data_IF_508879418383
#
_entry.id   IF_508879418383
#
_cell.length_a   1.000
_cell.length_b   1.000
_cell.length_c   1.000
_cell.angle_alpha   90.00
_cell.angle_beta   90.00
_cell.angle_gamma   90.00
#
_symmetry.space_group_name_H-M   'P 1'
#
loop_
_entity.id
_entity.type
_entity.pdbx_description
1 polymer ?
#
# COMPACT_ATOMS: atom_id res chain seq x y z
N UNK A 1 11.94 -18.25 0.44
CA UNK A 1 11.63 -16.64 1.01
C UNK A 1 11.31 -16.92 2.33
N UNK A 2 11.78 -15.94 3.29
CA UNK A 2 11.71 -15.91 4.70
C UNK A 2 10.54 -14.82 4.93
N UNK A 3 9.40 -15.76 4.98
CA UNK A 3 8.52 -14.97 5.70
C UNK A 3 8.44 -14.37 7.12
N UNK A 4 7.91 -13.24 7.05
CA UNK A 4 7.88 -12.40 8.27
C UNK A 4 6.59 -12.22 9.04
N UNK A 5 5.46 -11.54 8.33
CA UNK A 5 4.72 -11.16 8.06
C UNK A 5 3.62 -11.69 7.42
N UNK A 6 2.71 -11.99 7.78
CA UNK A 6 0.83 -12.12 6.78
C UNK A 6 -0.07 -11.47 7.10
N UNK A 7 -0.21 -10.65 6.01
CA UNK A 7 -1.58 -9.28 6.47
C UNK A 7 -2.71 -9.63 5.02
N UNK A 8 -3.27 -9.23 5.62
CA UNK A 8 -4.85 -8.78 4.50
C UNK A 8 -4.79 -6.73 4.09
N UNK A 9 -5.36 -6.80 3.05
CA UNK A 9 -5.86 -5.47 2.36
C UNK A 9 -7.39 -5.33 2.46
N UNK A 10 -7.80 -4.15 2.92
CA UNK A 10 -9.02 -3.85 3.12
C UNK A 10 -9.51 -2.63 2.57
N UNK A 11 -10.24 -2.32 2.01
CA UNK A 11 -10.71 -1.03 0.97
C UNK A 11 -12.54 -1.30 1.11
N UNK A 12 -13.24 -0.28 0.12
CA UNK A 12 -14.79 0.05 0.32
C UNK A 12 -15.75 -1.03 0.01
N UNK A 13 -14.75 -2.45 -0.53
CA UNK A 13 -15.16 -3.74 -1.56
C UNK A 13 -15.71 -4.54 0.14
N UNK A 14 -15.07 -4.16 0.97
CA UNK A 14 -15.07 -5.08 2.04
C UNK A 14 -16.27 -3.58 3.53
N UNK A 15 -16.74 -4.36 4.31
CA UNK A 15 -17.63 -3.86 5.35
C UNK A 15 -16.88 -3.82 6.67
N UNK A 16 -17.06 -2.96 7.33
CA UNK A 16 -16.78 -3.17 8.80
C UNK A 16 -16.82 -4.05 9.48
N UNK A 17 -18.51 -4.99 8.94
CA UNK A 17 -19.16 -6.04 9.61
C UNK A 17 -17.80 -7.50 9.50
N UNK A 18 -17.57 -7.38 8.39
CA UNK A 18 -16.95 -8.59 7.65
C UNK A 18 -15.28 -8.31 8.40
N UNK A 19 -14.62 -7.61 8.97
CA UNK A 19 -13.78 -7.84 9.93
C UNK A 19 -13.76 -7.48 11.20
N UNK A 20 -14.95 -7.42 11.95
CA UNK A 20 -15.58 -7.67 13.06
C UNK A 20 -14.75 -8.60 14.04
N UNK A 21 -14.66 -9.61 13.26
CA UNK A 21 -13.92 -10.87 13.72
C UNK A 21 -12.79 -11.23 13.66
N UNK A 22 -11.83 -10.50 12.84
CA UNK A 22 -10.55 -10.40 12.69
C UNK A 22 -9.32 -9.86 13.64
N UNK A 23 -8.37 -10.93 14.58
CA UNK A 23 -8.07 -10.49 15.21
C UNK A 23 -6.29 -10.46 15.09
N UNK A 24 -5.58 -10.30 15.93
CA UNK A 24 -4.17 -10.50 15.88
C UNK A 24 -3.30 -12.09 15.86
N UNK A 25 -4.24 -12.63 15.71
CA UNK A 25 -4.20 -14.57 15.37
C UNK A 25 -4.10 -14.55 14.08
N UNK A 26 -5.37 -13.92 13.63
CA UNK A 26 -5.89 -13.93 12.32
C UNK A 26 -5.07 -13.68 11.60
N UNK A 27 -4.64 -12.70 11.44
CA UNK A 27 -3.28 -11.49 10.61
C UNK A 27 -2.23 -10.73 11.00
N UNK A 28 -1.22 -10.38 10.45
CA UNK A 28 -0.19 -9.82 11.21
C UNK A 28 -0.47 -8.31 11.20
N UNK A 29 -1.03 -8.02 9.78
CA UNK A 29 -1.26 -6.40 10.05
C UNK A 29 -2.01 -6.32 8.59
N UNK A 30 -3.03 -5.03 8.51
CA UNK A 30 -3.26 -4.77 7.69
C UNK A 30 -2.96 -3.83 6.89
N UNK A 31 -3.60 -3.65 5.21
CA UNK A 31 -3.32 -2.80 4.37
C UNK A 31 -4.11 -1.93 3.85
N UNK A 32 -4.75 -0.69 4.41
CA UNK A 32 -5.68 -0.31 4.25
C UNK A 32 -5.61 0.51 3.28
N UNK A 33 -6.46 0.56 2.26
CA UNK A 33 -6.79 2.07 1.27
C UNK A 33 -7.01 2.50 1.67
N UNK A 34 -6.29 4.19 1.46
CA UNK A 34 -6.62 5.52 2.39
C UNK A 34 -7.38 6.56 1.69
N UNK A 35 -7.67 5.99 0.09
CA UNK A 35 -8.12 6.92 -0.88
C UNK A 35 -7.64 6.60 -2.31
N UNK A 36 -8.65 7.13 -3.17
CA UNK A 36 -8.09 7.23 -4.71
C UNK A 36 -8.55 8.67 -5.84
N UNK A 37 -7.61 8.37 -6.66
CA UNK A 37 -7.98 9.66 -7.71
C UNK A 37 -7.87 9.19 -9.26
N UNK A 38 -8.82 8.40 -9.74
CA UNK A 38 -9.31 7.85 -10.60
C UNK A 38 -9.31 8.89 -12.06
N UNK A 39 -10.24 9.46 -11.70
CA UNK A 39 -10.81 10.52 -12.52
C UNK A 39 -9.84 12.05 -12.53
N UNK A 40 -9.23 12.48 -11.34
CA UNK A 40 -8.30 13.76 -11.22
C UNK A 40 -9.27 14.37 -9.91
N UNK A 41 -10.02 14.09 -9.42
CA UNK A 41 -10.86 13.57 -8.13
C UNK A 41 -10.67 13.19 -7.00
N UNK A 42 -10.04 13.31 -5.82
CA UNK A 42 -9.40 12.99 -4.88
C UNK A 42 -10.57 12.84 -4.05
N UNK A 43 -10.59 11.19 -4.15
CA UNK A 43 -11.85 10.47 -3.12
C UNK A 43 -10.95 9.46 -2.15
N UNK A 44 -11.53 9.98 -0.34
CA UNK A 44 -11.09 9.50 0.75
C UNK A 44 -11.76 7.72 0.33
N UNK A 45 -11.04 6.40 1.18
CA UNK A 45 -11.80 5.75 0.98
C UNK A 45 -13.36 5.71 2.10
N UNK A 46 -14.05 5.57 2.08
CA UNK A 46 -15.34 5.47 2.81
C UNK A 46 -15.48 5.01 4.58
N UNK A 47 -14.77 3.57 4.59
CA UNK A 47 -14.45 2.94 5.67
C UNK A 47 -13.33 3.00 6.31
N UNK A 48 -12.17 3.98 5.94
CA UNK A 48 -11.34 4.06 6.16
C UNK A 48 -10.71 4.47 7.81
N UNK A 49 -11.92 5.45 8.10
CA UNK A 49 -11.39 5.68 9.56
C UNK A 49 -11.73 4.74 10.35
N UNK A 50 -12.79 4.06 10.04
CA UNK A 50 -13.03 2.70 10.95
C UNK A 50 -12.38 1.94 10.50
N UNK A 51 -11.88 1.42 9.76
CA UNK A 51 -10.52 0.40 9.76
C UNK A 51 -9.39 0.58 10.04
N UNK A 52 -9.06 2.26 10.64
CA UNK A 52 -7.73 2.55 11.42
C UNK A 52 -8.44 2.50 12.95
N UNK A 53 -9.04 2.63 13.09
CA UNK A 53 -10.11 2.65 14.38
C UNK A 53 -10.08 1.66 15.09
N UNK A 54 -10.70 0.38 14.12
CA UNK A 54 -10.45 -1.06 14.55
C UNK A 54 -9.03 -1.17 15.10
N UNK A 55 -8.46 -1.23 13.85
CA UNK A 55 -6.70 -1.95 13.72
C UNK A 55 -6.11 -0.85 15.23
N UNK A 56 -6.03 -0.01 15.25
CA UNK A 56 -5.75 0.82 16.72
C UNK A 56 -6.56 -0.13 17.87
N UNK A 57 -8.12 -0.22 17.88
CA UNK A 57 -8.02 -0.80 19.44
C UNK A 57 -8.09 -2.24 19.36
N UNK A 58 -7.77 -2.57 18.46
CA UNK A 58 -7.15 -4.65 18.45
C UNK A 58 -6.05 -4.44 18.36
N UNK A 59 -4.88 -3.54 18.62
CA UNK A 59 -3.41 -3.78 18.42
C UNK A 59 -3.11 -4.42 17.05
N UNK A 60 -3.69 -4.17 16.21
CA UNK A 60 -3.20 -4.76 14.73
C UNK A 60 -2.50 -3.85 13.99
N UNK A 61 -1.20 -3.78 13.77
CA UNK A 61 -0.47 -3.18 12.66
C UNK A 61 -1.20 -3.04 11.28
N UNK A 62 -0.85 -1.83 10.99
CA UNK A 62 -0.88 -1.10 10.19
C UNK A 62 -0.27 -0.72 9.29
N UNK A 63 -0.08 -0.49 7.84
CA UNK A 63 0.30 0.90 6.82
C UNK A 63 -1.16 0.72 5.58
N UNK A 64 -0.77 1.95 4.74
CA UNK A 64 -2.38 2.17 3.72
C UNK A 64 -1.60 1.93 2.69
N UNK A 65 -2.01 2.43 1.37
CA UNK A 65 -1.97 2.43 0.28
C UNK A 65 -2.97 3.45 -0.60
N UNK A 66 -2.31 4.38 -1.52
CA UNK A 66 -3.37 5.38 -2.47
C UNK A 66 -2.88 4.69 -3.36
N UNK A 67 -4.50 4.98 -4.65
CA UNK A 67 -4.60 4.51 -5.65
C UNK A 67 -5.01 5.70 -6.46
N UNK A 68 -3.59 5.76 -8.16
CA UNK A 68 -4.16 6.97 -8.55
C UNK A 68 -3.91 6.65 -10.26
N UNK A 69 -4.48 7.37 -10.99
CA UNK A 69 -3.71 7.30 -12.92
C UNK A 69 -3.06 8.57 -13.05
N UNK A 70 -3.33 9.67 -12.49
CA UNK A 70 -2.41 10.55 -12.64
C UNK A 70 -0.58 10.10 -13.08
N UNK A 71 -0.49 11.33 -14.11
CA UNK A 71 0.76 11.49 -14.66
C UNK A 71 1.07 12.79 -14.58
N UNK A 72 0.45 13.97 -14.12
CA UNK A 72 0.90 15.37 -13.63
C UNK A 72 1.36 15.20 -12.47
N UNK A 73 2.55 15.64 -12.47
CA UNK A 73 3.60 15.97 -10.95
C UNK A 73 2.88 16.18 -10.30
N UNK A 74 1.98 18.07 -10.25
CA UNK A 74 1.56 18.52 -9.73
C UNK A 74 -0.07 18.12 -9.19
N UNK A 75 -0.52 17.14 -9.84
CA UNK A 75 -1.93 16.45 -8.91
C UNK A 75 -1.19 15.57 -8.36
N UNK A 76 -0.10 14.93 -8.06
CA UNK A 76 0.29 13.45 -7.54
C UNK A 76 1.00 14.29 -6.44
N UNK A 77 1.61 15.80 -6.46
CA UNK A 77 2.10 16.28 -5.59
C UNK A 77 0.80 16.94 -3.92
N UNK A 78 -0.09 17.41 -4.57
CA UNK A 78 -1.65 17.43 -4.46
C UNK A 78 -2.35 16.63 -3.08
N UNK A 79 -2.61 15.51 -3.99
CA UNK A 79 -2.78 13.65 -3.83
C UNK A 79 -1.99 13.22 -2.65
N UNK A 80 -0.76 13.72 -2.88
CA UNK A 80 0.73 13.05 -1.68
C UNK A 80 -0.04 13.99 -0.14
N UNK A 81 0.08 15.51 -0.56
CA UNK A 81 -0.34 16.20 0.54
C UNK A 81 -1.93 15.41 1.24
N UNK A 82 -2.71 15.65 0.46
CA UNK A 82 -3.79 15.06 1.00
C UNK A 82 -3.86 13.97 1.81
N UNK A 83 -3.20 12.56 1.40
CA UNK A 83 -2.59 11.51 1.80
C UNK A 83 -1.90 11.83 3.46
N UNK A 84 -0.84 12.64 3.10
CA UNK A 84 -0.07 13.04 3.83
C UNK A 84 -1.00 13.62 5.48
N UNK A 85 -1.65 14.45 5.26
CA UNK A 85 -2.68 15.16 6.32
C UNK A 85 -3.98 14.25 6.92
N UNK A 86 -4.56 13.23 5.62
CA UNK A 86 -4.98 11.91 6.51
C UNK A 86 -4.20 11.25 7.40
N UNK A 87 -3.03 11.33 7.57
CA UNK A 87 -2.35 10.32 7.83
C UNK A 87 -1.56 11.47 9.23
N UNK A 88 -1.89 12.35 8.88
CA UNK A 88 -1.42 12.89 10.61
C UNK A 88 -1.74 12.52 11.62
N UNK A 89 -0.67 12.51 13.02
CA UNK A 89 -0.67 11.69 14.59
C UNK A 89 -1.32 10.11 14.41
N UNK A 90 -1.16 9.93 13.46
CA UNK A 90 -1.18 8.32 13.29
C UNK A 90 0.41 7.55 13.25
N UNK A 91 -0.02 6.35 14.35
CA UNK A 91 1.17 5.97 14.23
C UNK A 91 0.63 4.41 13.31
N UNK A 92 1.97 4.51 12.30
CA UNK A 92 2.11 3.32 11.61
C UNK A 92 2.50 1.89 11.31
N UNK A 93 3.05 1.00 11.38
CA UNK A 93 4.04 0.23 11.93
C UNK A 93 4.02 -0.08 10.56
N UNK A 94 3.63 0.00 9.66
CA UNK A 94 3.78 -0.27 7.81
C UNK A 94 4.10 0.56 6.86
N UNK A 95 4.16 0.73 5.45
CA UNK A 95 4.45 1.51 4.76
C UNK A 95 3.31 2.19 4.60
N UNK A 96 3.51 3.34 3.96
CA UNK A 96 2.69 3.99 2.67
C UNK A 96 2.75 3.89 1.70
N UNK A 97 2.00 2.99 0.74
CA UNK A 97 2.71 2.86 -0.69
C UNK A 97 1.14 4.07 -1.73
N UNK A 98 1.89 3.80 -3.03
CA UNK A 98 1.24 4.59 -4.22
C UNK A 98 1.23 3.48 -5.31
N UNK A 99 -0.41 3.10 -5.65
CA UNK A 99 -0.49 2.32 -6.55
C UNK A 99 -0.82 2.99 -7.76
N UNK A 100 0.26 3.32 -9.36
CA UNK A 100 0.25 3.93 -10.46
C UNK A 100 -0.65 2.96 -11.08
N UNK A 101 -2.33 3.43 -11.85
CA UNK A 101 -3.03 2.33 -12.27
C UNK A 101 -2.61 3.11 -14.17
N UNK A 102 -2.37 3.96 -14.28
CA UNK A 102 -2.17 4.85 -15.96
C UNK A 102 -2.23 3.49 -16.89
N UNK A 103 -2.78 3.25 -17.77
CA UNK A 103 -1.88 2.23 -18.63
C UNK A 103 -1.45 2.75 -20.26
N UNK A 104 -1.62 4.29 -20.15
CA UNK A 104 -0.91 4.96 -21.46
C UNK A 104 0.80 4.58 -21.20
N UNK A 105 0.89 3.86 -22.88
CA UNK A 105 2.20 3.86 -22.95
C UNK A 105 3.19 5.05 -23.58
N UNK A 106 2.51 5.85 -23.78
CA UNK A 106 3.35 7.20 -24.29
C UNK A 106 3.62 7.65 -22.60
N UNK A 107 2.92 7.67 -21.90
CA UNK A 107 3.25 8.03 -20.37
C UNK A 107 4.12 7.43 -19.36
N UNK A 108 5.45 6.48 -20.00
CA UNK A 108 5.06 5.51 -18.63
C UNK A 108 6.66 6.84 -17.76
N UNK A 109 7.34 7.96 -18.71
CA UNK A 109 8.20 8.80 -17.78
C UNK A 109 7.11 9.33 -16.93
N UNK A 110 6.29 9.94 -17.12
CA UNK A 110 5.17 10.98 -16.06
C UNK A 110 4.79 9.85 -15.25
N UNK A 111 4.16 8.83 -15.38
CA UNK A 111 3.43 7.63 -14.43
C UNK A 111 4.80 7.54 -13.28
N UNK A 112 5.90 7.35 -14.22
CA UNK A 112 7.50 6.86 -13.14
C UNK A 112 8.04 7.86 -12.25
N UNK A 113 7.69 9.83 -12.75
CA UNK A 113 7.94 10.66 -12.15
C UNK A 113 6.57 10.57 -10.59
N UNK A 114 5.17 10.61 -11.39
CA UNK A 114 3.95 10.26 -10.30
C UNK A 114 4.46 9.87 -9.48
N UNK A 115 5.08 8.31 -9.12
CA UNK A 115 5.22 7.73 -8.78
C UNK A 115 6.70 8.36 -7.22
N UNK A 116 7.51 9.11 -8.08
CA UNK A 116 8.61 9.36 -7.41
C UNK A 116 8.45 10.32 -6.50
N UNK A 117 7.83 11.58 -7.14
CA UNK A 117 7.18 12.56 -6.43
C UNK A 117 6.23 12.14 -5.15
N UNK A 118 5.37 11.95 -5.49
CA UNK A 118 4.59 10.73 -3.74
C UNK A 118 5.61 10.32 -2.63
N UNK A 119 7.01 9.62 -3.36
CA UNK A 119 7.48 9.74 -2.62
C UNK A 119 8.51 10.46 -1.87
N UNK A 120 8.88 11.11 -2.78
CA UNK A 120 9.80 12.39 -1.88
C UNK A 120 9.08 13.23 -1.36
N UNK A 121 7.84 13.36 -1.52
CA UNK A 121 6.76 14.23 -0.54
C UNK A 121 6.65 13.15 0.90
N UNK A 122 6.16 12.09 0.29
CA UNK A 122 6.53 11.30 1.61
C UNK A 122 8.19 10.74 2.93
N UNK A 123 8.73 11.32 2.28
CA UNK A 123 10.24 11.10 2.86
C UNK A 123 10.15 12.45 3.53
N UNK A 124 9.74 14.10 2.78
CA UNK A 124 10.19 15.03 3.14
C UNK A 124 8.71 15.25 5.15
N UNK A 125 7.47 14.16 4.57
CA UNK A 125 6.99 14.31 5.85
C UNK A 125 7.27 13.19 6.75
N UNK A 126 8.45 12.52 6.97
CA UNK A 126 8.69 11.71 7.40
C UNK A 126 8.11 10.27 7.85
N UNK A 127 7.16 10.04 6.36
CA UNK A 127 6.58 8.55 6.04
C UNK A 127 7.74 7.51 5.44
N UNK A 128 7.72 6.07 5.18
CA UNK A 128 8.15 5.15 5.15
C UNK A 128 7.38 4.95 3.89
N UNK A 129 7.98 4.90 2.76
CA UNK A 129 7.03 4.87 1.44
C UNK A 129 7.37 3.58 0.20
N UNK A 130 6.81 3.58 -0.55
CA UNK A 130 7.22 2.50 -1.47
C UNK A 130 5.52 3.40 -2.96
N UNK A 131 5.62 1.77 -3.38
CA UNK A 131 4.77 2.14 -4.65
C UNK A 131 4.54 0.11 -4.81
N UNK A 132 3.47 -0.21 -5.37
CA UNK A 132 2.32 -1.12 -5.57
C UNK A 132 2.05 -1.05 -6.56
N UNK A 133 2.50 -2.59 -7.50
CA UNK A 133 1.97 -2.73 -8.91
C UNK A 133 2.51 -4.34 -9.07
N UNK A 134 1.65 -4.97 -10.31
CA UNK A 134 1.99 -6.50 -10.67
C UNK A 134 3.59 -6.08 -11.46
N UNK A 135 4.37 -7.34 -11.66
CA UNK A 135 5.51 -7.34 -12.24
C UNK A 135 5.47 -6.98 -13.94
N UNK A 136 4.30 -7.69 -14.43
CA UNK A 136 3.48 -6.80 -15.62
C UNK A 136 3.92 -5.32 -16.10
N UNK A 137 3.38 -4.76 -15.19
CA UNK A 137 2.73 -3.67 -15.17
C UNK A 137 4.24 -2.83 -14.91
N UNK A 138 5.10 -3.01 -13.83
CA UNK A 138 6.35 -2.19 -13.75
C UNK A 138 7.54 -2.67 -15.07
N UNK A 139 6.99 -3.42 -16.15
CA UNK A 139 8.11 -4.14 -16.97
C UNK A 139 7.19 -2.87 -18.46
N UNK A 140 5.99 -2.92 -18.01
CA UNK A 140 5.43 -2.77 -19.41
C UNK A 140 4.94 -0.77 -19.19
N UNK A 141 4.56 -0.34 -18.02
CA UNK A 141 4.33 1.29 -18.09
C UNK A 141 4.68 1.74 -16.77
N UNK A 142 6.28 1.21 -16.12
CA UNK A 142 7.18 2.12 -15.52
C UNK A 142 8.61 1.92 -16.29
N UNK A 143 9.41 3.01 -15.85
CA UNK A 143 10.97 3.21 -15.41
C UNK A 143 11.42 1.98 -14.40
N UNK A 144 11.87 1.00 -14.40
CA UNK A 144 11.96 0.25 -13.05
C UNK A 144 13.27 0.32 -12.49
N UNK A 145 14.39 0.99 -13.67
CA UNK A 145 15.25 1.62 -12.88
C UNK A 145 15.46 2.42 -11.88
N UNK A 146 14.43 3.51 -12.26
CA UNK A 146 14.67 4.25 -11.43
C UNK A 146 14.24 4.11 -10.17
N UNK A 147 13.24 3.16 -10.29
CA UNK A 147 11.82 2.63 -9.04
C UNK A 147 12.83 1.81 -8.01
N UNK A 148 13.72 1.34 -8.43
CA UNK A 148 14.84 -0.06 -7.77
C UNK A 148 15.18 0.42 -6.42
N UNK A 149 15.28 1.59 -6.08
CA UNK A 149 15.38 2.84 -4.43
C UNK A 149 14.10 3.09 -3.83
N UNK A 150 13.14 2.19 -4.23
CA UNK A 150 11.95 2.59 -3.54
C UNK A 150 11.44 0.99 -2.92
N UNK A 151 10.93 0.88 -1.74
CA UNK A 151 9.96 -0.14 -1.50
C UNK A 151 9.03 -0.78 -2.35
N UNK A 152 8.86 -1.89 -2.97
CA UNK A 152 8.46 -2.65 -3.90
C UNK A 152 6.85 -3.56 -3.15
N UNK A 153 5.69 -3.46 -3.18
CA UNK A 153 4.76 -4.15 -2.65
C UNK A 153 4.32 -4.86 -4.66
N UNK A 154 4.97 -6.13 -4.55
CA UNK A 154 4.31 -6.62 -5.83
C UNK A 154 2.89 -7.22 -5.42
N UNK A 155 2.13 -6.98 -6.72
CA UNK A 155 0.66 -8.41 -6.90
C UNK A 155 1.19 -9.17 -8.02
N UNK A 156 0.80 -10.68 -7.82
CA UNK A 156 1.21 -11.62 -8.21
C UNK A 156 0.51 -12.49 -7.95
N UNK A 157 -0.77 -13.09 -7.61
CA UNK A 157 -1.60 -13.93 -7.26
C UNK A 157 -1.16 -15.64 -8.18
N UNK A 158 -0.15 -16.11 -7.43
CA UNK A 158 0.07 -17.35 -7.63
C UNK A 158 1.13 -17.95 -6.31
N UNK A 159 1.40 -19.50 -6.32
CA UNK A 159 1.75 -19.84 -5.56
C UNK A 159 3.49 -19.15 -5.52
N UNK A 160 3.77 -18.55 -5.95
CA UNK A 160 5.65 -18.39 -6.36
C UNK A 160 5.23 -17.04 -7.17
N UNK A 161 6.42 -16.08 -6.25
CA UNK A 161 6.32 -14.51 -6.64
C UNK A 161 6.64 -14.18 -8.64
N UNK A 162 7.12 -15.44 -8.95
CA UNK A 162 7.29 -15.35 -10.47
C UNK A 162 8.57 -14.73 -10.67
N UNK A 163 9.30 -14.18 -11.80
CA UNK A 163 10.53 -13.25 -11.41
C UNK A 163 9.93 -11.43 -11.69
N UNK A 164 10.24 -11.10 -10.53
CA UNK A 164 10.02 -9.77 -10.18
C UNK A 164 11.45 -9.00 -10.77
N UNK A 165 11.05 -7.99 -11.40
CA UNK A 165 11.99 -7.15 -12.28
C UNK A 165 13.33 -6.46 -11.25
N UNK A 166 12.62 -6.66 -10.14
CA UNK A 166 13.70 -5.78 -8.81
C UNK A 166 13.05 -6.21 -7.87
N UNK A 167 13.93 -6.39 -6.95
CA UNK A 167 13.42 -7.03 -5.31
C UNK A 167 12.41 -6.23 -4.54
N UNK A 168 11.49 -6.66 -3.76
CA UNK A 168 10.05 -6.82 -3.11
C UNK A 168 10.34 -6.84 -1.73
N UNK A 169 9.51 -5.89 -1.07
CA UNK A 169 9.70 -6.69 0.56
C UNK A 169 8.22 -6.91 0.76
N UNK A 170 7.18 -6.73 -0.05
CA UNK A 170 6.10 -7.07 -0.14
C UNK A 170 5.44 -8.06 -1.12
N UNK A 171 4.44 -8.62 -0.68
CA UNK A 171 3.91 -9.81 -2.07
C UNK A 171 2.62 -10.11 -1.99
N UNK A 172 1.53 -9.83 -2.65
CA UNK A 172 -0.02 -9.86 -2.90
C UNK A 172 0.40 -11.29 -3.58
N UNK A 173 -0.29 -12.41 -2.79
CA UNK A 173 -0.05 -13.84 -3.30
C UNK A 173 -1.74 -14.75 -3.44
N UNK A 174 -2.48 -13.30 -2.69
CA UNK A 174 -3.85 -14.00 -3.70
C UNK A 174 -5.04 -12.99 -3.25
N UNK A 175 -6.07 -12.89 -3.64
CA UNK A 175 -7.35 -12.05 -3.33
C UNK A 175 -7.99 -12.93 -3.07
N UNK A 176 -7.85 -14.27 -2.91
CA UNK A 176 -9.65 -15.28 -2.03
C UNK A 176 -9.07 -15.90 -0.84
N UNK A 177 -8.30 -15.18 -0.01
CA UNK A 177 -8.05 -15.41 1.12
C UNK A 177 -9.19 -15.39 2.23
N UNK A 178 -9.32 -16.81 2.45
CA UNK A 178 -10.12 -17.02 3.66
C UNK A 178 -10.34 -16.81 4.93
N UNK A 179 -10.29 -15.71 6.09
CA UNK A 179 -9.93 -15.78 6.98
C UNK A 179 -11.37 -16.45 7.80
N UNK A 180 -10.77 -17.56 8.80
CA UNK A 180 -12.14 -18.40 9.74
C UNK A 180 -13.09 -17.03 10.27
N UNK A 181 -14.76 -17.61 10.07
CA UNK A 181 -15.71 -16.33 10.71
C UNK A 181 -16.03 -15.36 9.87
N UNK A 182 -15.30 -15.06 8.63
CA UNK A 182 -15.61 -13.93 7.65
C UNK A 182 -16.58 -14.91 6.88
N UNK A 183 -17.33 -14.13 6.02
CA UNK A 183 -18.07 -13.88 5.04
C UNK A 183 -17.20 -13.52 3.42
N UNK A 184 -16.30 -12.70 4.15
CA UNK A 184 -15.57 -12.39 3.01
C UNK A 184 -14.12 -12.86 2.50
N UNK A 185 -13.94 -12.71 1.31
CA UNK A 185 -11.99 -13.08 1.11
C UNK A 185 -11.50 -11.69 1.00
N UNK A 186 -10.26 -11.95 1.32
CA UNK A 186 -9.48 -10.67 1.45
C UNK A 186 -8.21 -11.02 0.36
N UNK A 187 -7.40 -9.79 0.34
CA UNK A 187 -6.28 -10.15 -0.84
C UNK A 187 -5.21 -9.89 0.56
N UNK A 188 -4.38 -11.15 0.31
CA UNK A 188 -3.30 -11.50 1.49
C UNK A 188 -1.59 -11.01 0.44
N UNK A 189 -1.16 -10.87 1.70
CA UNK A 189 0.04 -10.44 1.36
C UNK A 189 1.39 -10.67 2.25
N UNK A 190 2.43 -11.57 1.79
CA UNK A 190 3.38 -12.04 2.60
C UNK A 190 4.29 -10.45 2.43
N UNK A 191 5.06 -10.39 3.98
CA UNK A 191 6.12 -9.18 4.39
C UNK A 191 7.49 -10.31 4.53
N UNK A 192 8.22 -9.80 4.16
CA UNK A 192 9.53 -10.44 3.80
C UNK A 192 10.68 -9.48 4.67
N UNK A 193 9.92 -8.32 5.09
CA UNK A 193 11.08 -7.08 5.34
C UNK A 193 10.51 -6.60 6.80
N UNK A 194 11.15 -6.29 8.11
CA UNK A 194 10.95 -6.25 9.24
C UNK A 194 10.65 -4.66 8.91
N UNK A 195 9.49 -4.31 8.15
CA UNK A 195 9.13 -2.83 8.58
C UNK A 195 8.61 -1.63 10.02
N UNK A 196 8.17 -2.75 10.75
CA UNK A 196 7.90 -2.26 11.98
C UNK A 196 9.14 -1.75 12.78
N UNK A 197 10.11 -2.61 12.97
CA UNK A 197 11.81 -2.16 13.22
C UNK A 197 12.78 -0.85 12.65
N UNK A 198 12.20 -1.12 10.89
CA UNK A 198 12.94 -0.13 10.27
C UNK A 198 12.14 1.53 10.87
N UNK A 199 10.81 1.08 10.46
CA UNK A 199 9.95 2.37 10.83
C UNK A 199 10.22 3.28 12.34
N UNK A 200 10.29 2.42 13.07
CA UNK A 200 10.71 2.95 14.46
C UNK A 200 11.93 3.50 14.68
N UNK A 201 12.77 2.72 14.33
CA UNK A 201 14.42 2.81 14.53
C UNK A 201 14.63 4.42 13.53
N UNK A 202 13.77 4.61 12.61
CA UNK A 202 14.00 5.77 11.85
C UNK A 202 12.77 6.97 12.35
N UNK A 203 12.21 6.79 13.35
CA UNK A 203 11.43 8.02 13.86
C UNK A 203 10.43 8.13 12.44
N UNK A 204 10.08 7.37 11.71
CA UNK A 204 9.05 7.95 10.52
C UNK A 204 7.54 7.26 10.74
N UNK A 205 6.70 7.25 10.11
CA UNK A 205 5.22 7.47 10.20
C UNK A 205 4.70 7.42 11.54
N UNK A 206 5.04 8.34 12.43
CA UNK A 206 4.13 9.09 13.48
C UNK A 206 5.19 8.89 14.49
N UNK A 207 6.19 8.12 14.68
CA UNK A 207 7.21 7.29 15.71
C UNK A 207 8.05 8.55 15.83
#
# INVERSE_FOLDING_TARGET
MNIIYQGISLSDKESIQSIKNITDKDTNYFMIKCASSLDGNIEKEKNFDEYISYAELHSIPYGVYYVTNSTDIKQTEKEADFVFELLKNKKMQFPVYIEQVNTDKTKIKEATDSIVAFCGKAWYNKFYSGFRCTASYLRNNLDFNRLRRYNFWLVCHSDRPGNPVIPFGMWEHTNKCRIDNTLNMFPESYCIQNYPKTIRQNNLNGY
#
